data_IF_435546381503
#
_entry.id   IF_435546381503
#
_cell.length_a   1.000
_cell.length_b   1.000
_cell.length_c   1.000
_cell.angle_alpha   90.00
_cell.angle_beta   90.00
_cell.angle_gamma   90.00
#
_symmetry.space_group_name_H-M   'P 1'
#
loop_
_entity.id
_entity.type
_entity.pdbx_description
1 polymer ?
#
# COMPACT_ATOMS: atom_id res chain seq x y z
N UNK A 1 2.86 7.61 6.86
CA UNK A 1 2.01 6.80 5.82
C UNK A 1 3.11 6.86 4.40
N UNK A 2 2.65 5.94 3.83
CA UNK A 2 3.00 5.81 2.58
C UNK A 2 2.61 6.25 1.50
N UNK A 3 3.39 6.44 0.24
CA UNK A 3 3.07 6.35 -1.10
C UNK A 3 3.14 5.65 -1.95
N UNK A 4 2.21 5.46 -2.88
CA UNK A 4 2.44 4.75 -4.13
C UNK A 4 4.02 5.25 -5.03
N UNK A 5 4.28 3.54 -5.08
CA UNK A 5 6.20 4.06 -5.27
C UNK A 5 7.17 3.64 -4.74
N UNK A 6 6.64 3.83 -3.04
CA UNK A 6 7.75 3.21 -1.87
C UNK A 6 7.83 2.32 -1.72
N UNK A 7 9.17 2.08 -0.96
CA UNK A 7 9.42 0.36 -1.00
C UNK A 7 9.50 0.17 0.49
N UNK A 8 7.97 0.41 1.42
CA UNK A 8 7.90 0.34 2.54
C UNK A 8 7.95 -0.75 3.52
N UNK A 9 8.75 -2.28 2.87
CA UNK A 9 9.23 -3.68 2.70
C UNK A 9 7.72 -4.20 3.14
N UNK A 10 7.76 -5.57 3.57
CA UNK A 10 6.84 -6.59 3.49
C UNK A 10 6.02 -6.50 4.32
N UNK A 11 4.61 -6.98 4.29
CA UNK A 11 3.81 -7.06 5.36
C UNK A 11 2.50 -6.16 4.71
N UNK A 12 1.22 -5.95 5.53
CA UNK A 12 0.15 -5.45 5.50
C UNK A 12 -0.08 -4.09 5.33
N UNK A 13 -1.10 -3.63 4.60
CA UNK A 13 -0.85 -2.22 4.21
C UNK A 13 -2.44 -1.77 3.55
N UNK A 14 -3.06 -0.41 4.51
CA UNK A 14 -3.91 -0.28 4.57
C UNK A 14 -4.43 1.03 3.34
N UNK A 15 -5.26 1.15 2.32
CA UNK A 15 -5.53 2.19 1.38
C UNK A 15 -6.10 3.08 2.88
N UNK A 16 -5.88 4.45 2.49
CA UNK A 16 -6.15 5.65 3.69
C UNK A 16 -7.22 5.83 3.21
N UNK A 17 -8.26 5.79 2.04
CA UNK A 17 -9.01 6.44 1.94
C UNK A 17 -10.26 4.78 1.74
N UNK A 18 -10.10 3.91 1.17
CA UNK A 18 -11.36 2.84 0.83
C UNK A 18 -11.45 1.75 2.22
N UNK A 19 -10.00 1.92 2.75
CA UNK A 19 -9.91 0.86 3.50
C UNK A 19 -9.17 -0.41 2.84
N UNK A 20 -9.02 -0.77 1.80
CA UNK A 20 -8.50 -1.78 1.32
C UNK A 20 -7.61 -2.40 1.34
N UNK A 21 -7.26 -3.61 1.81
CA UNK A 21 -5.93 -3.89 2.54
C UNK A 21 -5.36 -4.97 1.86
N UNK A 22 -4.11 -4.66 1.18
CA UNK A 22 -2.95 -5.33 -0.08
C UNK A 22 -1.87 -6.12 1.19
N UNK A 23 -1.14 -6.96 0.56
CA UNK A 23 0.19 -7.80 1.13
C UNK A 23 1.30 -8.12 0.46
N UNK A 24 2.44 -6.95 0.44
CA UNK A 24 3.44 -6.50 -0.34
C UNK A 24 4.16 -8.30 0.37
N UNK A 25 4.78 -8.91 -0.40
CA UNK A 25 5.86 -10.37 -0.32
C UNK A 25 6.83 -10.24 0.00
N UNK A 26 7.67 -9.08 -0.73
CA UNK A 26 8.88 -8.73 -0.82
C UNK A 26 9.31 -7.01 -0.01
N UNK A 27 10.67 -7.39 0.58
CA UNK A 27 10.97 -5.71 1.21
C UNK A 27 11.46 -4.57 -0.24
N UNK A 28 11.26 -5.54 -1.53
CA UNK A 28 11.78 -4.64 -2.53
C UNK A 28 10.59 -4.21 -3.18
N UNK A 29 9.11 -4.73 -3.31
CA UNK A 29 8.21 -4.56 -3.88
C UNK A 29 7.65 -3.35 -3.66
N UNK A 30 7.09 -2.59 -4.57
CA UNK A 30 6.73 -1.03 -4.82
C UNK A 30 5.28 -0.94 -4.03
N UNK A 31 4.50 0.21 -3.38
CA UNK A 31 3.25 -0.11 -3.14
C UNK A 31 2.40 0.28 -4.31
N UNK A 32 1.91 -0.28 -5.28
CA UNK A 32 0.59 -0.21 -6.19
C UNK A 32 0.01 1.22 -5.84
N UNK A 33 -0.67 1.32 -6.62
CA UNK A 33 -2.02 2.42 -6.43
C UNK A 33 -3.42 1.63 -6.24
N UNK A 34 -4.08 1.93 -5.13
CA UNK A 34 -5.45 1.12 -4.98
C UNK A 34 -6.62 0.25 -5.87
N UNK A 35 -6.25 -0.35 -5.96
CA UNK A 35 -7.12 -1.02 -6.79
C UNK A 35 -8.21 -0.76 -6.69
N UNK A 36 -9.01 -0.70 -5.69
CA UNK A 36 -10.57 -0.11 -5.72
C UNK A 36 -10.70 1.44 -6.02
N UNK A 37 -9.96 2.45 -5.21
CA UNK A 37 -10.07 3.96 -5.59
C UNK A 37 -8.93 4.72 -5.97
N UNK A 38 -8.08 3.96 -6.40
CA UNK A 38 -6.76 4.60 -7.12
C UNK A 38 -5.92 5.42 -6.44
N UNK A 39 -6.40 5.27 -5.30
CA UNK A 39 -5.70 6.13 -4.75
C UNK A 39 -4.28 5.95 -4.04
N UNK A 40 -3.67 6.76 -3.77
CA UNK A 40 -1.86 6.51 -3.81
C UNK A 40 -1.41 6.61 -2.08
N UNK A 41 -1.89 6.54 -1.43
CA UNK A 41 -1.82 6.76 0.22
C UNK A 41 -1.89 5.42 0.86
N UNK A 42 -0.99 5.50 1.55
CA UNK A 42 -1.27 3.63 2.50
C UNK A 42 -0.77 4.21 4.00
N UNK A 43 -1.42 3.38 4.89
CA UNK A 43 -0.95 3.09 6.22
C UNK A 43 -0.76 1.64 6.19
N UNK A 44 0.46 1.45 7.70
CA UNK A 44 0.62 -0.15 7.99
C UNK A 44 -1.13 -0.71 8.59
N UNK A 45 -1.33 -1.52 8.01
CA UNK A 45 -2.54 -2.57 8.62
C UNK A 45 -2.43 -3.47 9.69
#
# INVERSE_FOLDING_TARGET
>A
MFSTGEKPGKGYYRCVRCGEVIYLNDDTDTLPPCPKCHNTRWTRA
#
